data_IF_462659108548
#
_entry.id   IF_462659108548
#
_cell.length_a   1.000
_cell.length_b   1.000
_cell.length_c   1.000
_cell.angle_alpha   90.00
_cell.angle_beta   90.00
_cell.angle_gamma   90.00
#
_symmetry.space_group_name_H-M   'P 1'
#
loop_
_entity.id
_entity.type
_entity.pdbx_description
1 polymer ?
#
# COMPACT_ATOMS: atom_id res chain seq x y z
N UNK A 1 -1.60 -6.13 15.75
CA UNK A 1 -0.78 -7.36 16.16
C UNK A 1 0.86 -6.63 15.72
N UNK A 2 1.41 -7.55 17.44
CA UNK A 2 2.58 -6.49 17.39
C UNK A 2 3.72 -7.42 16.60
N UNK A 3 3.39 -8.88 16.75
CA UNK A 3 4.36 -9.97 15.70
C UNK A 3 4.46 -9.31 14.23
N UNK A 4 3.39 -9.05 13.72
CA UNK A 4 3.43 -8.54 12.43
C UNK A 4 4.52 -7.48 12.30
N UNK A 5 4.14 -6.69 13.24
CA UNK A 5 5.03 -5.55 13.23
C UNK A 5 6.84 -5.41 13.20
N UNK A 6 7.07 -6.45 14.57
CA UNK A 6 8.34 -6.85 14.79
C UNK A 6 8.72 -7.66 13.15
N UNK A 7 8.30 -8.59 12.91
CA UNK A 7 8.69 -9.50 11.64
C UNK A 7 8.99 -8.33 10.68
N UNK A 8 7.57 -7.26 10.22
CA UNK A 8 8.07 -6.00 9.58
C UNK A 8 9.20 -5.24 9.96
N UNK A 9 9.29 -5.20 10.75
CA UNK A 9 11.14 -4.47 11.16
C UNK A 9 12.30 -4.93 10.92
N UNK A 10 12.27 -6.68 11.17
CA UNK A 10 13.41 -7.44 10.82
C UNK A 10 13.60 -7.48 9.70
N UNK A 11 12.77 -7.17 8.33
CA UNK A 11 12.39 -7.93 7.17
C UNK A 11 13.82 -7.12 6.45
N UNK A 12 14.62 -7.41 5.98
CA UNK A 12 15.48 -6.95 5.08
C UNK A 12 14.89 -5.41 3.87
N UNK A 13 15.62 -4.58 3.54
CA UNK A 13 15.07 -3.11 3.08
C UNK A 13 14.96 -3.78 1.24
N UNK A 14 16.01 -4.57 0.96
CA UNK A 14 16.14 -5.33 -0.37
C UNK A 14 14.48 -5.83 -0.78
N UNK A 15 14.19 -6.66 0.65
CA UNK A 15 12.92 -7.44 -0.02
C UNK A 15 11.49 -6.26 0.52
N UNK A 16 11.77 -5.52 0.80
CA UNK A 16 10.74 -4.44 1.02
C UNK A 16 10.35 -3.67 -0.14
N UNK A 17 11.84 -3.67 -1.00
CA UNK A 17 11.71 -2.44 -2.10
C UNK A 17 12.82 -3.22 -2.80
N UNK A 18 12.19 -3.58 -4.18
CA UNK A 18 12.75 -4.18 -5.16
C UNK A 18 12.90 -3.69 -6.75
N UNK A 19 13.86 -3.12 -7.47
CA UNK A 19 13.55 -2.35 -8.86
C UNK A 19 12.45 -1.40 -8.82
N UNK A 20 12.24 -0.23 -7.85
CA UNK A 20 11.38 0.49 -8.03
C UNK A 20 9.55 0.14 -7.18
N UNK A 21 9.84 -1.53 -7.02
CA UNK A 21 8.47 -1.71 -6.53
C UNK A 21 8.25 -2.11 -5.11
N UNK A 22 7.62 -1.06 -4.61
CA UNK A 22 7.46 -1.37 -2.95
C UNK A 22 6.54 -2.42 -2.58
N UNK A 23 6.55 -2.73 -1.53
CA UNK A 23 5.84 -3.99 -0.73
C UNK A 23 6.22 -5.59 -1.11
N UNK A 24 7.54 -5.66 -2.07
CA UNK A 24 7.92 -6.77 -3.22
C UNK A 24 7.70 -8.26 -2.33
N UNK A 25 8.40 -8.17 -1.34
CA UNK A 25 8.07 -9.19 -0.36
C UNK A 25 6.55 -9.69 -0.34
N UNK A 26 5.59 -8.60 0.12
CA UNK A 26 4.11 -8.88 0.48
C UNK A 26 3.67 -9.55 -1.20
N UNK A 27 4.06 -8.71 -2.00
CA UNK A 27 3.26 -9.13 -3.81
C UNK A 27 4.09 -10.52 -3.76
N UNK A 28 5.26 -11.10 -3.45
CA UNK A 28 5.45 -12.09 -3.87
C UNK A 28 4.70 -13.35 -3.15
N UNK A 29 4.34 -13.08 -1.93
CA UNK A 29 3.44 -13.73 -0.85
C UNK A 29 2.58 -14.06 -2.02
N UNK A 30 1.34 -13.23 -1.95
CA UNK A 30 0.40 -13.24 -2.61
C UNK A 30 0.03 -13.87 -4.17
N UNK A 31 1.45 -14.01 -4.88
CA UNK A 31 1.60 -14.66 -6.02
C UNK A 31 1.74 -15.29 -5.65
N UNK A 32 2.71 -16.36 -4.79
CA UNK A 32 2.63 -17.74 -4.00
C UNK A 32 1.28 -18.19 -3.54
N UNK A 33 0.41 -17.55 -3.46
CA UNK A 33 -0.78 -17.68 -2.62
C UNK A 33 -1.89 -18.04 -3.73
N UNK A 34 -1.63 -17.74 -5.14
CA UNK A 34 -2.56 -18.34 -6.39
C UNK A 34 -3.58 -17.02 -6.33
N UNK A 35 -3.10 -15.68 -5.76
CA UNK A 35 -3.91 -14.12 -5.86
C UNK A 35 -3.94 -13.78 -7.35
N UNK A 36 -5.17 -13.03 -7.96
CA UNK A 36 -5.27 -12.99 -9.54
C UNK A 36 -4.08 -11.89 -9.63
N UNK A 37 -3.48 -11.37 -10.81
CA UNK A 37 -2.14 -10.42 -11.28
C UNK A 37 -2.61 -9.17 -11.20
N UNK A 38 -4.33 -9.42 -11.42
CA UNK A 38 -4.81 -7.84 -10.97
C UNK A 38 -4.77 -7.46 -9.30
N UNK A 39 -4.51 -8.07 -8.31
CA UNK A 39 -4.49 -7.73 -7.51
C UNK A 39 -3.07 -7.79 -6.45
N UNK A 40 -2.16 -8.18 -6.84
CA UNK A 40 -0.64 -8.69 -6.47
C UNK A 40 0.44 -7.58 -7.13
N UNK A 41 0.04 -7.24 -8.42
CA UNK A 41 0.23 -6.20 -9.42
C UNK A 41 0.05 -4.97 -9.14
N UNK A 42 -0.79 -4.43 -8.64
CA UNK A 42 -1.98 -3.18 -8.62
C UNK A 42 -1.42 -2.62 -7.81
N UNK A 43 -1.10 -1.22 -8.17
CA UNK A 43 0.37 0.04 -7.35
C UNK A 43 -0.63 0.50 -6.23
N UNK A 44 -0.13 1.02 -5.01
CA UNK A 44 -1.20 1.18 -4.04
C UNK A 44 -1.19 2.53 -4.10
N UNK A 45 -2.38 2.73 -3.99
CA UNK A 45 -3.30 4.02 -3.41
C UNK A 45 -3.64 4.20 -2.20
N UNK A 46 -3.61 4.77 -2.12
CA UNK A 46 -4.37 5.38 -0.36
C UNK A 46 -5.96 5.72 -0.44
N UNK A 47 -6.53 4.89 0.55
CA UNK A 47 -8.01 5.38 0.61
C UNK A 47 -8.41 6.45 -0.05
N UNK A 48 -7.96 7.66 0.48
CA UNK A 48 -8.26 9.50 0.82
C UNK A 48 -8.62 9.69 -0.51
N UNK A 49 -7.38 9.23 -1.66
CA UNK A 49 -7.31 9.33 -2.95
C UNK A 49 -8.00 9.00 -4.11
N UNK A 50 -8.36 7.06 -3.25
CA UNK A 50 -9.11 5.73 -4.67
C UNK A 50 -10.37 6.44 -4.46
N UNK A 51 -11.16 7.05 -2.91
CA UNK A 51 -12.37 7.90 -2.72
C UNK A 51 -12.94 9.09 -2.83
N UNK A 52 -11.78 10.05 -3.39
CA UNK A 52 -12.11 11.14 -3.59
C UNK A 52 -12.37 12.01 -1.97
N UNK A 53 -12.33 10.94 -1.15
CA UNK A 53 -12.13 11.90 0.21
C UNK A 53 -11.32 13.13 0.03
N UNK A 54 -9.98 12.99 -0.13
CA UNK A 54 -8.97 14.51 -0.53
C UNK A 54 -9.90 15.21 -1.18
N UNK A 55 -10.16 15.17 -2.05
CA UNK A 55 -11.08 16.17 -3.06
C UNK A 55 -11.98 17.11 -1.97
N UNK A 56 -12.62 16.34 -1.44
CA UNK A 56 -14.17 16.54 -0.58
C UNK A 56 -13.72 17.85 0.31
N UNK A 57 -12.80 17.00 1.14
CA UNK A 57 -11.93 17.61 2.19
C UNK A 57 -11.41 19.00 1.72
N UNK A 58 -10.63 19.26 0.38
CA UNK A 58 -9.89 20.02 0.21
C UNK A 58 -11.54 21.09 -0.26
N UNK A 59 -12.17 20.51 -0.55
CA UNK A 59 -13.69 21.42 -0.96
C UNK A 59 -14.06 22.22 -0.13
N UNK A 60 -14.24 21.47 1.03
CA UNK A 60 -14.43 21.88 2.60
C UNK A 60 -13.91 23.26 3.64
N UNK A 61 -12.47 23.15 3.11
CA UNK A 61 -11.23 24.07 3.60
C UNK A 61 -12.15 24.93 3.26
N UNK A 62 -11.39 25.06 1.58
CA UNK A 62 -11.51 26.47 0.70
C UNK A 62 -13.10 26.76 0.80
N UNK A 63 -14.12 26.94 1.16
CA UNK A 63 -15.47 27.07 1.51
C UNK A 63 -15.72 27.53 2.79
N UNK A 64 -15.04 27.28 3.87
CA UNK A 64 -14.94 27.86 5.15
C UNK A 64 -13.82 28.79 5.44
N UNK A 65 -12.85 29.45 4.62
CA UNK A 65 -12.14 30.59 4.47
C UNK A 65 -12.79 31.63 3.51
#
# INVERSE_FOLDING_TARGET
DESVVELGLQIPVSLKIKSGVRKYVLREVAKNRGLPKSIWSREKKAIQYSTGVDKRVKKIIKKGV
#
